data_IF_713767646169
#
_entry.id   IF_713767646169
#
_cell.length_a   1.000
_cell.length_b   1.000
_cell.length_c   1.000
_cell.angle_alpha   90.00
_cell.angle_beta   90.00
_cell.angle_gamma   90.00
#
_symmetry.space_group_name_H-M   'P 1'
#
loop_
_entity.id
_entity.type
_entity.pdbx_description
1 polymer ?
#
# COMPACT_ATOMS: atom_id res chain seq x y z
N UNK A 1 11.67 -4.83 -17.44
CA UNK A 1 11.93 -6.22 -16.64
C UNK A 1 12.70 -5.85 -15.12
N UNK A 2 13.18 -4.48 -15.17
CA UNK A 2 13.51 -3.48 -13.96
C UNK A 2 12.19 -3.27 -12.48
N UNK A 3 10.85 -2.76 -13.31
CA UNK A 3 10.16 -2.37 -12.69
C UNK A 3 9.58 -3.31 -11.43
N UNK A 4 9.46 -4.81 -11.73
CA UNK A 4 9.06 -5.36 -10.49
C UNK A 4 9.57 -5.57 -8.75
N UNK A 5 11.27 -5.70 -9.82
CA UNK A 5 12.23 -5.30 -8.34
C UNK A 5 11.89 -4.05 -7.58
N UNK A 6 11.71 -3.06 -8.22
CA UNK A 6 11.28 -2.34 -7.29
C UNK A 6 9.89 -1.62 -6.69
N UNK A 7 8.91 -2.90 -7.46
CA UNK A 7 7.60 -2.41 -6.74
C UNK A 7 8.00 -3.16 -5.57
N UNK A 8 8.10 -4.80 -5.77
CA UNK A 8 8.35 -5.34 -4.59
C UNK A 8 9.10 -5.07 -3.49
N UNK A 9 10.34 -4.40 -3.45
CA UNK A 9 11.21 -3.76 -2.87
C UNK A 9 10.61 -2.44 -1.67
N UNK A 10 9.47 -1.85 -2.83
CA UNK A 10 8.42 -1.31 -1.68
C UNK A 10 7.94 -1.74 -0.99
N UNK A 11 7.18 -2.60 -1.66
CA UNK A 11 5.74 -3.57 -0.85
C UNK A 11 6.30 -4.59 0.46
N UNK A 12 7.79 -5.30 0.47
CA UNK A 12 7.64 -6.12 1.67
C UNK A 12 8.50 -5.11 2.59
N UNK A 13 6.80 -4.97 3.17
CA UNK A 13 7.27 -4.90 4.68
C UNK A 13 8.00 -5.82 5.68
N UNK A 14 8.94 -6.04 6.97
CA UNK A 14 9.21 -6.92 7.34
C UNK A 14 8.02 -8.16 7.72
N UNK A 15 6.87 -7.49 7.78
CA UNK A 15 5.34 -8.14 8.23
C UNK A 15 5.26 -9.15 6.90
N UNK A 16 5.55 -8.78 6.11
CA UNK A 16 4.82 -9.42 4.55
C UNK A 16 5.28 -10.51 4.24
N UNK A 17 7.33 -10.55 4.39
CA UNK A 17 8.08 -11.25 4.17
C UNK A 17 7.86 -12.36 5.92
N UNK A 18 7.38 -11.75 6.87
CA UNK A 18 7.05 -12.64 7.75
C UNK A 18 5.85 -13.80 7.78
N UNK A 19 4.81 -13.06 7.22
CA UNK A 19 3.84 -13.70 6.69
C UNK A 19 3.90 -14.42 5.56
N UNK A 20 4.51 -14.04 4.57
CA UNK A 20 5.24 -15.26 3.16
C UNK A 20 6.12 -16.69 3.96
N UNK A 21 6.35 -16.30 5.07
CA UNK A 21 7.91 -17.40 5.41
C UNK A 21 6.09 -18.25 6.06
N UNK A 22 5.34 -17.53 6.98
CA UNK A 22 4.41 -18.16 8.14
C UNK A 22 3.64 -19.06 6.66
N UNK A 23 2.86 -18.66 5.73
CA UNK A 23 2.30 -19.34 5.00
C UNK A 23 2.65 -20.05 3.78
N UNK A 24 4.12 -20.23 3.76
CA UNK A 24 4.98 -21.32 3.21
C UNK A 24 5.80 -22.08 4.14
N UNK A 25 5.61 -22.05 5.57
CA UNK A 25 6.35 -22.91 6.28
C UNK A 25 7.46 -22.84 6.23
N UNK A 26 8.14 -22.04 5.83
CA UNK A 26 9.72 -21.54 5.68
C UNK A 26 9.98 -20.80 6.95
N UNK A 27 11.43 -20.99 7.34
CA UNK A 27 11.71 -20.17 8.70
C UNK A 27 10.69 -20.62 9.91
N UNK A 28 10.52 -21.64 10.60
CA UNK A 28 9.77 -22.44 11.05
C UNK A 28 10.26 -22.43 12.78
N UNK A 29 12.04 -22.35 12.54
CA UNK A 29 12.57 -21.98 14.09
C UNK A 29 13.23 -20.39 13.72
N UNK A 30 12.64 -19.78 13.10
CA UNK A 30 13.22 -17.92 13.21
C UNK A 30 13.99 -17.77 11.79
N UNK A 31 14.62 -18.75 10.91
CA UNK A 31 15.95 -18.89 10.20
C UNK A 31 15.69 -19.89 8.90
N UNK A 32 16.21 -18.98 8.25
CA UNK A 32 16.09 -19.56 7.18
C UNK A 32 17.72 -20.14 6.58
N UNK A 33 17.19 -21.52 6.11
CA UNK A 33 18.58 -22.37 5.45
C UNK A 33 18.68 -22.07 3.90
N UNK A 34 19.68 -22.84 3.64
CA UNK A 34 20.05 -22.30 2.13
C UNK A 34 18.85 -22.53 1.14
N UNK A 35 18.13 -24.27 1.51
CA UNK A 35 16.91 -24.76 0.98
C UNK A 35 15.71 -23.67 0.53
N UNK A 36 15.70 -23.50 1.90
CA UNK A 36 14.60 -22.37 2.18
C UNK A 36 14.51 -20.90 1.70
N UNK A 37 15.58 -20.36 1.59
CA UNK A 37 16.02 -19.37 0.73
C UNK A 37 16.36 -19.64 -0.78
N UNK A 38 16.26 -20.71 -0.69
CA UNK A 38 16.19 -21.04 -2.67
C UNK A 38 14.58 -21.26 -2.70
N UNK A 39 13.60 -21.53 -2.40
CA UNK A 39 12.20 -21.80 -2.25
C UNK A 39 11.69 -19.84 -1.78
N UNK A 40 12.72 -19.37 -1.36
CA UNK A 40 12.00 -17.72 -1.63
C UNK A 40 12.53 -17.16 -2.65
N UNK A 41 13.23 -17.31 -3.01
CA UNK A 41 13.96 -16.51 -4.35
C UNK A 41 12.95 -17.19 -5.74
N UNK A 42 12.69 -18.73 -5.32
CA UNK A 42 12.07 -19.25 -7.11
C UNK A 42 10.96 -18.30 -6.72
N UNK A 43 10.18 -18.60 -5.88
CA UNK A 43 8.52 -17.82 -5.23
C UNK A 43 8.52 -16.66 -5.51
N UNK A 44 9.74 -15.65 -5.50
CA UNK A 44 9.77 -14.23 -6.33
C UNK A 44 9.95 -14.22 -7.81
N UNK A 45 10.21 -15.25 -8.31
CA UNK A 45 10.19 -15.24 -9.28
C UNK A 45 11.71 -15.13 -10.29
N UNK A 46 12.49 -14.69 -8.96
CA UNK A 46 14.00 -14.36 -9.48
C UNK A 46 14.13 -15.95 -10.06
N UNK A 47 14.82 -15.94 -11.11
CA UNK A 47 15.68 -17.32 -11.63
C UNK A 47 17.57 -17.00 -11.46
N UNK A 48 17.82 -17.33 -9.98
CA UNK A 48 18.62 -17.58 -9.60
C UNK A 48 19.69 -19.16 -9.29
N UNK A 49 20.92 -19.24 -10.30
CA UNK A 49 21.19 -20.36 -10.05
C UNK A 49 21.77 -20.78 -8.96
N UNK A 50 22.01 -21.97 -9.04
CA UNK A 50 22.59 -22.65 -7.25
C UNK A 50 23.94 -21.96 -6.73
N UNK A 51 24.87 -21.59 -7.90
CA UNK A 51 25.71 -20.97 -7.52
C UNK A 51 25.60 -19.72 -6.77
N UNK A 52 24.91 -18.82 -7.45
CA UNK A 52 25.00 -17.31 -7.33
C UNK A 52 23.75 -17.27 -5.48
N UNK A 53 23.10 -18.35 -5.44
CA UNK A 53 22.39 -18.36 -4.22
C UNK A 53 23.13 -19.00 -3.26
N UNK A 54 24.02 -19.89 -3.48
CA UNK A 54 25.50 -20.10 -2.37
C UNK A 54 25.84 -18.64 -1.96
N UNK A 55 26.37 -18.12 -2.97
CA UNK A 55 27.06 -16.82 -3.34
C UNK A 55 26.00 -15.62 -1.65
N UNK A 56 24.85 -15.46 -2.47
CA UNK A 56 23.60 -14.90 -1.69
C UNK A 56 24.11 -15.33 -0.10
N UNK A 57 23.92 -16.68 0.23
CA UNK A 57 23.97 -17.11 1.57
C UNK A 57 25.28 -16.52 2.01
N UNK A 58 26.07 -16.68 1.74
CA UNK A 58 27.71 -16.72 1.81
C UNK A 58 27.60 -14.71 2.56
N UNK A 59 27.15 -13.91 1.52
CA UNK A 59 26.76 -13.05 2.11
C UNK A 59 25.98 -12.44 2.89
N UNK A 60 24.85 -13.19 3.26
CA UNK A 60 23.85 -12.72 4.07
C UNK A 60 24.23 -13.26 5.21
N UNK A 61 24.58 -14.68 5.58
CA UNK A 61 25.05 -15.42 6.55
C UNK A 61 26.81 -14.61 7.22
N UNK A 62 25.94 -13.02 7.47
CA UNK A 62 27.42 -12.29 8.49
C UNK A 62 27.86 -12.86 9.44
N UNK A 63 27.38 -13.65 10.49
CA UNK A 63 27.74 -14.03 11.54
C UNK A 63 28.40 -15.66 11.53
N UNK A 64 28.16 -16.20 9.93
CA UNK A 64 28.78 -17.16 9.24
C UNK A 64 28.00 -18.75 10.48
N UNK A 65 26.64 -18.44 11.17
CA UNK A 65 26.29 -19.32 12.14
C UNK A 65 25.14 -20.52 10.69
N UNK A 66 25.94 -20.54 9.33
CA UNK A 66 25.27 -21.54 8.69
C UNK A 66 23.25 -21.42 8.50
N UNK A 67 22.96 -20.02 8.58
CA UNK A 67 21.67 -19.92 8.73
C UNK A 67 21.53 -18.13 8.48
N UNK A 68 20.14 -17.98 7.65
CA UNK A 68 19.67 -16.71 7.75
C UNK A 68 18.42 -15.73 8.08
N UNK A 69 18.93 -14.58 8.74
CA UNK A 69 17.68 -14.61 10.29
C UNK A 69 16.86 -13.34 9.05
N UNK A 70 15.41 -13.22 9.08
CA UNK A 70 14.64 -12.48 8.75
C UNK A 70 15.68 -10.94 8.67
N UNK A 71 15.97 -10.15 9.95
CA UNK A 71 16.90 -9.26 9.96
C UNK A 71 18.29 -8.90 8.52
N UNK A 72 18.38 -9.95 8.77
CA UNK A 72 19.93 -10.12 7.81
C UNK A 72 19.21 -9.90 5.93
N UNK A 73 17.89 -10.80 5.71
CA UNK A 73 17.53 -10.61 4.76
C UNK A 73 16.35 -9.26 4.40
N UNK A 74 16.58 -8.88 5.18
CA UNK A 74 15.44 -7.70 5.57
C UNK A 74 16.61 -6.64 4.89
N UNK A 75 17.58 -6.71 5.41
CA UNK A 75 19.33 -5.64 4.64
C UNK A 75 19.73 -5.69 4.02
N UNK A 76 19.62 -6.78 3.57
CA UNK A 76 20.39 -6.98 2.20
C UNK A 76 19.27 -6.57 1.31
N UNK A 77 17.82 -7.04 1.13
CA UNK A 77 16.78 -6.16 0.59
C UNK A 77 17.14 -4.80 0.26
N UNK A 78 17.73 -3.89 1.50
CA UNK A 78 17.60 -2.78 1.24
C UNK A 78 18.98 -2.33 1.18
N UNK A 79 20.20 -3.02 1.30
CA UNK A 79 21.16 -2.37 0.76
C UNK A 79 21.31 -2.81 -0.74
N UNK A 80 20.52 -3.30 -1.77
CA UNK A 80 20.49 -3.73 -3.42
C UNK A 80 19.74 -2.38 -3.40
N UNK A 81 18.63 -1.55 -3.27
CA UNK A 81 18.36 0.04 -3.43
C UNK A 81 19.21 0.71 -3.45
N UNK A 82 20.27 0.66 -2.65
CA UNK A 82 21.63 1.46 -2.56
C UNK A 82 22.33 1.43 -3.83
N UNK A 83 22.65 0.34 -4.38
CA UNK A 83 23.58 0.00 -5.29
C UNK A 83 23.14 0.06 -6.87
N UNK A 84 21.92 1.01 -7.19
CA UNK A 84 21.81 1.19 -8.32
C UNK A 84 21.84 2.49 -8.43
N UNK A 85 22.80 3.31 -9.63
CA UNK A 85 22.70 4.72 -10.00
C UNK A 85 21.58 5.33 -9.83
N UNK A 86 21.63 6.11 -9.72
CA UNK A 86 20.69 7.58 -9.14
C UNK A 86 20.42 8.07 -10.85
N UNK A 87 18.97 7.83 -11.00
CA UNK A 87 18.34 8.09 -12.78
C UNK A 87 17.39 9.01 -12.34
N UNK A 88 16.93 10.09 -12.99
CA UNK A 88 16.32 11.02 -12.20
C UNK A 88 14.51 11.50 -11.56
N UNK A 89 14.35 12.11 -10.69
CA UNK A 89 13.84 12.22 -9.97
C UNK A 89 11.95 12.38 -10.78
N UNK A 90 11.19 11.51 -8.86
CA UNK A 90 9.88 11.73 -8.77
C UNK A 90 9.52 12.94 -9.15
N UNK A 91 8.30 13.31 -10.21
CA UNK A 91 7.25 14.70 -9.99
C UNK A 91 5.86 13.99 -9.07
N UNK A 92 6.72 14.74 -7.70
CA UNK A 92 5.16 15.24 -7.02
C UNK A 92 4.43 15.72 -7.52
N UNK A 93 2.90 15.53 -7.66
CA UNK A 93 2.20 16.43 -7.81
C UNK A 93 1.89 17.31 -6.80
N UNK A 94 2.08 18.63 -7.18
CA UNK A 94 2.15 19.93 -6.87
C UNK A 94 1.08 20.59 -7.73
N UNK A 95 -0.15 20.94 -7.28
CA UNK A 95 -1.03 21.46 -7.41
C UNK A 95 0.09 22.88 -7.96
N UNK A 96 -0.19 23.08 -9.24
CA UNK A 96 0.01 24.72 -9.60
C UNK A 96 -0.53 25.20 -11.21
N UNK A 97 -1.62 26.02 -11.34
CA UNK A 97 -1.74 26.81 -12.79
C UNK A 97 -0.95 27.02 -13.66
N UNK A 98 -1.22 26.82 -14.59
CA UNK A 98 -0.55 27.78 -15.92
C UNK A 98 0.70 27.27 -16.69
N UNK A 99 0.72 27.40 -18.01
CA UNK A 99 1.58 27.56 -19.31
C UNK A 99 1.62 25.76 -19.81
N UNK A 100 1.04 25.37 -20.74
CA UNK A 100 1.46 25.19 -22.41
C UNK A 100 3.17 24.75 -22.22
N UNK A 101 3.03 23.32 -22.27
CA UNK A 101 3.52 23.07 -23.90
C UNK A 101 3.68 21.35 -23.81
N UNK A 102 3.25 20.69 -24.75
CA UNK A 102 3.80 19.46 -24.95
C UNK A 102 3.51 18.16 -24.34
N UNK A 103 2.38 17.78 -25.26
CA UNK A 103 1.28 16.53 -25.14
C UNK A 103 2.26 15.92 -26.33
N UNK A 104 3.22 14.37 -25.84
CA UNK A 104 3.76 13.83 -26.89
C UNK A 104 2.71 12.96 -27.49
N UNK A 105 2.88 13.66 -29.10
CA UNK A 105 2.00 13.38 -30.24
C UNK A 105 2.12 11.43 -30.74
N UNK A 106 1.92 10.90 -29.76
CA UNK A 106 1.19 9.73 -30.43
C UNK A 106 0.46 9.63 -30.97
N UNK A 107 0.76 9.67 -32.49
CA UNK A 107 -0.24 10.24 -33.83
C UNK A 107 1.06 9.30 -34.72
N UNK A 108 0.66 8.05 -35.27
CA UNK A 108 1.49 7.93 -36.62
C UNK A 108 0.75 8.57 -37.75
N UNK A 109 0.56 9.90 -37.57
CA UNK A 109 0.40 10.23 -39.04
C UNK A 109 1.59 12.07 -38.92
N UNK A 110 2.17 11.91 -39.08
CA UNK A 110 2.81 13.20 -39.65
C UNK A 110 2.50 13.79 -40.07
N UNK A 111 2.42 14.94 -39.33
CA UNK A 111 1.95 15.97 -40.18
C UNK A 111 2.99 16.84 -41.50
N UNK A 112 3.39 16.12 -42.49
CA UNK A 112 3.80 16.23 -43.83
C UNK A 112 2.82 17.36 -44.26
N UNK A 113 4.11 18.65 -44.40
CA UNK A 113 3.11 19.62 -44.81
C UNK A 113 2.79 19.12 -46.30
N UNK A 114 1.32 19.47 -46.62
CA UNK A 114 0.32 19.41 -47.60
C UNK A 114 1.41 20.00 -48.75
N UNK A 115 2.31 20.86 -48.83
CA UNK A 115 2.76 21.31 -49.56
C UNK A 115 3.72 20.24 -50.28
N UNK A 116 4.60 18.92 -50.17
CA UNK A 116 4.76 17.97 -50.37
C UNK A 116 4.32 16.65 -50.93
N UNK A 117 2.90 16.54 -50.90
CA UNK A 117 2.17 15.99 -51.76
C UNK A 117 2.39 16.23 -53.13
N UNK A 118 3.11 15.60 -53.16
CA UNK A 118 2.69 15.80 -55.34
C UNK A 118 1.80 14.98 -55.93
N UNK A 119 1.76 15.31 -57.39
CA UNK A 119 0.65 14.39 -58.30
C UNK A 119 0.80 13.34 -57.91
N UNK A 120 0.15 12.17 -57.75
CA UNK A 120 -0.11 10.62 -57.68
C UNK A 120 0.47 10.17 -56.03
N UNK A 121 -0.27 10.54 -55.07
CA UNK A 121 -0.11 10.26 -53.58
C UNK A 121 -0.92 8.72 -53.70
N UNK A 122 -2.03 8.68 -54.48
CA UNK A 122 -2.61 7.26 -54.39
C UNK A 122 -1.99 6.59 -55.05
N UNK A 123 -0.94 6.43 -55.48
CA UNK A 123 0.07 5.08 -56.32
C UNK A 123 1.03 5.26 -54.98
N UNK A 124 0.85 6.10 -53.98
CA UNK A 124 1.95 5.95 -52.90
C UNK A 124 1.58 6.15 -51.71
N UNK A 125 0.48 4.48 -51.37
CA UNK A 125 -0.17 5.25 -49.60
C UNK A 125 0.97 4.58 -48.47
N UNK A 126 2.19 4.13 -49.19
CA UNK A 126 3.30 4.02 -47.59
C UNK A 126 4.41 5.65 -47.98
N UNK A 127 4.26 6.47 -48.95
CA UNK A 127 4.41 7.87 -48.89
C UNK A 127 6.20 7.32 -49.12
N UNK A 128 6.83 6.16 -49.76
CA UNK A 128 8.02 5.68 -50.20
C UNK A 128 8.60 6.97 -51.34
N UNK A 129 7.60 8.13 -52.09
CA UNK A 129 8.27 8.56 -53.14
C UNK A 129 8.28 7.91 -54.79
N UNK A 130 7.77 6.18 -54.48
CA UNK A 130 8.19 5.83 -55.82
C UNK A 130 7.03 4.97 -56.09
N UNK A 131 6.61 4.78 -57.57
CA UNK A 131 5.74 4.20 -57.68
C UNK A 131 6.14 3.42 -59.14
N UNK A 132 5.61 1.87 -59.01
CA UNK A 132 6.01 0.96 -60.43
C UNK A 132 5.14 1.40 -61.27
N UNK A 133 5.61 1.31 -62.55
CA UNK A 133 5.54 2.06 -63.78
C UNK A 133 4.41 1.07 -64.33
N UNK A 134 4.43 -0.39 -63.98
CA UNK A 134 2.78 -0.40 -64.03
C UNK A 134 1.96 -0.22 -63.57
N UNK A 135 1.66 0.09 -61.82
CA UNK A 135 0.50 1.04 -61.60
C UNK A 135 0.73 2.27 -62.05
N UNK A 136 1.74 2.87 -62.23
CA UNK A 136 1.19 4.36 -63.17
C UNK A 136 0.71 4.35 -64.71
N UNK A 137 0.72 3.45 -65.34
CA UNK A 137 -0.17 2.95 -66.72
C UNK A 137 -1.36 2.29 -66.29
N UNK A 138 -1.83 1.96 -65.03
CA UNK A 138 -2.81 1.35 -64.63
C UNK A 138 -3.78 2.43 -64.40
N UNK A 139 -3.45 3.25 -63.63
CA UNK A 139 -4.04 4.58 -63.32
C UNK A 139 -4.53 5.70 -64.34
N UNK A 140 -2.99 5.90 -65.41
CA UNK A 140 -3.63 6.24 -66.73
C UNK A 140 -4.78 5.58 -67.72
N UNK A 141 -4.89 4.26 -67.49
CA UNK A 141 -5.57 3.11 -68.44
C UNK A 141 -6.82 3.61 -67.74
N UNK A 142 -6.98 3.38 -66.57
CA UNK A 142 -8.64 4.05 -65.45
C UNK A 142 -9.03 5.43 -66.01
N UNK A 143 -7.98 5.99 -66.12
CA UNK A 143 -8.29 7.14 -66.52
C UNK A 143 -8.86 7.70 -67.88
N UNK A 144 -8.65 6.46 -69.17
CA UNK A 144 -8.62 6.59 -70.51
C UNK A 144 -7.61 6.84 -71.39
N UNK A 145 -6.55 6.46 -70.81
CA UNK A 145 -5.55 6.47 -71.30
C UNK A 145 -4.88 5.09 -71.85
N UNK A 146 -4.59 4.79 -73.37
CA UNK A 146 -4.37 3.92 -73.67
C UNK A 146 -2.84 3.73 -73.37
N UNK A 147 -2.19 2.39 -72.56
CA UNK A 147 -1.73 1.84 -72.02
C UNK A 147 -0.09 1.87 -73.18
N UNK A 148 -0.37 2.10 -74.27
CA UNK A 148 0.60 2.66 -75.79
C UNK A 148 0.65 3.99 -75.45
N UNK A 149 -0.23 4.85 -75.36
CA UNK A 149 -0.24 6.33 -75.45
C UNK A 149 0.62 6.39 -73.95
N UNK A 150 0.37 6.18 -73.11
CA UNK A 150 0.97 6.41 -71.68
C UNK A 150 2.30 5.82 -71.59
N UNK A 151 2.93 4.60 -72.05
CA UNK A 151 4.01 4.51 -72.42
C UNK A 151 5.35 5.19 -73.18
N UNK A 152 4.27 5.42 -74.08
CA UNK A 152 4.82 6.42 -74.89
C UNK A 152 5.35 8.06 -74.36
N UNK A 153 4.22 8.46 -73.96
CA UNK A 153 4.50 9.48 -73.06
C UNK A 153 5.39 9.84 -71.75
N UNK A 154 5.65 8.40 -70.73
CA UNK A 154 6.65 8.01 -70.44
C UNK A 154 7.63 8.31 -70.82
N UNK A 155 7.75 7.59 -72.29
CA UNK A 155 9.29 7.55 -73.01
C UNK A 155 9.58 9.25 -73.27
N UNK A 156 8.60 9.91 -73.74
CA UNK A 156 8.83 11.22 -74.53
C UNK A 156 9.37 12.30 -72.44
N UNK A 157 8.89 11.65 -71.76
CA UNK A 157 8.70 12.22 -70.43
C UNK A 157 10.40 12.14 -70.01
N UNK A 158 10.94 11.44 -70.47
CA UNK A 158 12.71 10.48 -70.43
C UNK A 158 12.09 9.34 -69.62
N UNK A 159 11.42 8.68 -68.92
CA UNK A 159 11.18 7.74 -68.36
C UNK A 159 11.37 6.53 -69.00
N UNK A 160 12.44 5.39 -69.36
CA UNK A 160 12.34 4.75 -69.90
C UNK A 160 12.06 3.36 -69.70
N UNK A 161 10.27 2.70 -70.02
CA UNK A 161 9.41 1.79 -69.74
C UNK A 161 10.46 0.46 -69.82
N UNK A 162 11.51 0.67 -69.63
CA UNK A 162 12.37 -0.93 -69.70
C UNK A 162 11.65 -2.23 -68.76
N UNK A 163 10.56 -2.28 -67.91
CA UNK A 163 10.00 -3.08 -67.73
C UNK A 163 8.91 -2.70 -66.15
N UNK A 164 7.34 -3.32 -66.61
CA UNK A 164 5.93 -2.66 -65.73
C UNK A 164 6.86 -2.70 -64.22
N UNK A 165 7.56 -3.64 -63.80
CA UNK A 165 8.40 -3.74 -62.08
C UNK A 165 9.11 -2.19 -62.13
N UNK A 166 9.62 -0.94 -63.21
CA UNK A 166 10.59 -0.33 -62.81
C UNK A 166 9.90 0.89 -61.91
N UNK A 167 10.42 0.74 -60.91
CA UNK A 167 9.84 2.02 -60.03
C UNK A 167 10.77 3.28 -59.96
N UNK A 168 9.59 4.38 -60.75
CA UNK A 168 9.78 5.73 -61.21
C UNK A 168 9.64 6.93 -60.03
N UNK A 169 10.58 7.43 -59.99
CA UNK A 169 10.41 8.91 -58.38
C UNK A 169 9.03 9.74 -59.24
N UNK A 170 8.06 9.45 -58.36
CA UNK A 170 6.63 10.19 -58.41
C UNK A 170 7.07 11.90 -58.64
N UNK A 171 7.91 12.11 -57.65
CA UNK A 171 8.13 13.76 -58.02
C UNK A 171 9.00 14.51 -58.88
N UNK A 172 9.72 13.33 -59.23
CA UNK A 172 10.20 14.14 -61.06
C UNK A 172 9.25 13.43 -62.31
N UNK A 173 8.99 12.37 -61.86
CA UNK A 173 7.43 12.36 -62.75
C UNK A 173 6.68 13.89 -62.59
N UNK A 174 6.37 13.91 -61.78
CA UNK A 174 5.52 15.39 -61.71
C UNK A 174 6.14 16.58 -62.25
N UNK A 175 6.89 16.62 -61.95
CA UNK A 175 8.08 17.94 -62.88
C UNK A 175 8.16 17.87 -63.83
N UNK A 176 8.60 16.69 -64.43
CA UNK A 176 9.18 16.23 -66.10
C UNK A 176 7.32 15.99 -66.69
N UNK A 177 5.98 16.15 -66.20
CA UNK A 177 4.88 16.84 -66.70
C UNK A 177 4.71 17.99 -66.82
N UNK A 178 4.71 18.78 -65.48
CA UNK A 178 4.86 19.82 -65.51
C UNK A 178 5.27 20.83 -66.10
N UNK A 179 7.11 20.41 -66.45
CA UNK A 179 7.94 20.89 -67.45
C UNK A 179 7.62 20.77 -68.94
N UNK A 180 6.89 19.65 -69.52
CA UNK A 180 6.33 19.43 -71.10
C UNK A 180 4.78 20.99 -70.86
N UNK A 181 4.63 20.96 -69.90
CA UNK A 181 2.80 21.75 -70.12
C UNK A 181 3.61 22.85 -70.48
N UNK A 182 4.63 23.37 -69.50
CA UNK A 182 5.12 24.98 -69.37
C UNK A 182 5.57 25.21 -70.99
N UNK A 183 6.21 24.04 -71.38
CA UNK A 183 6.94 24.31 -72.66
C UNK A 183 6.06 24.01 -73.98
N UNK A 184 5.20 23.45 -74.21
CA UNK A 184 4.39 23.56 -75.08
C UNK A 184 3.30 24.37 -75.57
N UNK A 185 3.99 25.34 -76.33
CA UNK A 185 3.13 26.23 -76.77
C UNK A 185 2.08 26.39 -77.99
N UNK A 186 1.85 25.06 -78.67
CA UNK A 186 1.25 25.00 -80.03
C UNK A 186 0.09 23.75 -80.01
N UNK A 187 0.20 22.69 -79.05
CA UNK A 187 -0.85 21.67 -79.43
C UNK A 187 -1.45 21.45 -77.74
N UNK A 188 -2.66 21.22 -77.81
CA UNK A 188 -3.11 20.63 -76.01
C UNK A 188 -2.26 19.36 -75.99
N UNK A 189 -1.57 19.25 -75.64
CA UNK A 189 -0.84 17.64 -75.30
C UNK A 189 -1.43 16.44 -74.34
N UNK A 190 -1.37 15.61 -74.54
CA UNK A 190 -1.69 14.24 -73.88
C UNK A 190 -1.46 14.72 -72.39
N UNK A 191 -0.51 15.06 -72.22
CA UNK A 191 0.50 15.75 -70.64
C UNK A 191 -0.54 16.87 -70.20
N UNK A 192 -1.04 17.40 -70.90
CA UNK A 192 -1.86 18.43 -70.06
C UNK A 192 -3.56 17.83 -69.27
N UNK A 193 -3.70 16.63 -70.53
CA UNK A 193 -5.10 15.79 -70.21
C UNK A 193 -4.45 15.30 -69.09
N UNK A 194 -3.04 14.21 -69.00
CA UNK A 194 -2.88 13.68 -68.14
C UNK A 194 -2.96 14.28 -66.78
N UNK A 195 -2.18 15.62 -66.53
CA UNK A 195 -2.11 16.14 -65.42
C UNK A 195 -3.33 16.53 -65.04
N UNK A 196 -4.60 16.78 -65.61
CA UNK A 196 -5.34 17.60 -65.24
C UNK A 196 -6.09 16.25 -64.40
N UNK A 197 -6.11 15.02 -64.90
CA UNK A 197 -7.11 13.87 -64.60
C UNK A 197 -6.27 13.52 -63.27
N UNK A 198 -4.76 13.74 -63.16
CA UNK A 198 -3.98 13.35 -62.06
C UNK A 198 -4.69 13.82 -60.62
N UNK A 199 -4.49 15.56 -61.22
CA UNK A 199 -4.71 16.26 -60.32
C UNK A 199 -6.23 16.38 -59.68
N UNK A 200 -7.50 15.69 -60.70
CA UNK A 200 -8.41 15.51 -60.05
C UNK A 200 -8.55 14.43 -59.50
N UNK A 201 -7.90 13.42 -60.18
CA UNK A 201 -8.26 12.24 -59.29
C UNK A 201 -7.48 12.40 -57.70
N UNK A 202 -6.14 12.91 -57.31
CA UNK A 202 -5.68 13.43 -56.68
C UNK A 202 -6.20 14.16 -55.54
N UNK A 203 -7.13 15.51 -55.93
CA UNK A 203 -7.86 15.75 -55.24
C UNK A 203 -9.16 14.91 -54.74
N UNK A 204 -9.68 14.46 -55.74
CA UNK A 204 -10.86 13.12 -55.06
C UNK A 204 -9.90 12.56 -53.92
N UNK A 205 -9.11 11.94 -53.99
CA UNK A 205 -8.73 10.86 -52.99
C UNK A 205 -8.36 11.55 -51.56
N UNK A 206 -7.33 13.17 -51.88
CA UNK A 206 -7.07 13.72 -50.73
C UNK A 206 -8.25 14.08 -49.84
N UNK A 207 -9.54 14.69 -50.52
CA UNK A 207 -10.70 14.60 -50.23
C UNK A 207 -11.58 13.43 -49.23
N UNK A 208 -11.02 12.41 -50.00
CA UNK A 208 -11.97 10.95 -49.71
C UNK A 208 -10.96 10.58 -48.02
N UNK A 209 -9.75 10.36 -47.87
CA UNK A 209 -8.63 10.19 -46.99
C UNK A 209 -9.06 11.21 -45.80
N UNK A 210 -9.52 12.85 -45.66
CA UNK A 210 -9.71 13.98 -45.23
C UNK A 210 -11.00 13.58 -44.24
N UNK A 211 -11.86 12.94 -45.20
CA UNK A 211 -13.08 12.41 -44.61
C UNK A 211 -12.95 10.98 -44.02
N UNK A 212 -11.93 10.37 -44.50
CA UNK A 212 -11.91 9.38 -43.45
C UNK A 212 -11.05 9.40 -41.94
N UNK A 213 -9.97 10.60 -42.06
CA UNK A 213 -9.68 10.64 -41.08
C UNK A 213 -10.03 11.46 -40.03
N UNK A 214 -10.79 12.21 -40.73
CA UNK A 214 -11.77 13.14 -39.38
C UNK A 214 -13.39 11.97 -38.84
N UNK A 215 -13.46 11.10 -39.67
CA UNK A 215 -14.32 9.77 -39.08
C UNK A 215 -14.08 9.13 -38.17
N UNK A 216 -12.22 8.71 -38.35
CA UNK A 216 -11.48 8.19 -37.34
C UNK A 216 -11.19 9.34 -36.21
N UNK A 217 -11.05 10.51 -36.28
CA UNK A 217 -10.84 11.17 -34.97
C UNK A 217 -11.60 11.43 -33.60
N UNK A 218 -13.10 11.37 -34.66
CA UNK A 218 -14.24 12.15 -33.90
C UNK A 218 -14.70 10.35 -33.41
N UNK A 219 -14.85 9.04 -34.12
CA UNK A 219 -14.95 8.06 -33.34
C UNK A 219 -13.78 8.15 -32.08
N UNK A 220 -12.91 7.94 -32.19
CA UNK A 220 -11.64 8.18 -30.76
C UNK A 220 -12.12 8.88 -29.92
N UNK A 221 -12.56 9.93 -30.50
CA UNK A 221 -13.18 11.09 -29.62
C UNK A 221 -13.88 10.62 -28.73
N UNK A 222 -15.16 9.98 -29.21
CA UNK A 222 -16.35 9.54 -28.67
C UNK A 222 -15.91 8.29 -27.66
N UNK A 223 -15.16 7.62 -28.39
CA UNK A 223 -14.70 6.06 -27.56
C UNK A 223 -13.49 6.67 -26.09
N UNK A 224 -12.81 7.61 -25.90
CA UNK A 224 -12.69 8.51 -25.29
C UNK A 224 -13.28 8.94 -23.97
N UNK A 225 -14.06 9.76 -24.68
CA UNK A 225 -15.47 10.37 -24.03
C UNK A 225 -16.02 8.91 -23.28
N UNK A 226 -16.61 8.00 -23.45
CA UNK A 226 -17.27 6.78 -22.66
C UNK A 226 -16.09 6.14 -22.01
N UNK A 227 -14.85 6.02 -22.38
CA UNK A 227 -13.95 5.58 -21.40
C UNK A 227 -13.57 6.28 -20.47
N UNK A 228 -13.90 7.42 -20.10
CA UNK A 228 -13.91 8.54 -19.55
C UNK A 228 -14.83 8.32 -18.25
N UNK A 229 -16.13 8.24 -19.15
CA UNK A 229 -17.15 7.88 -18.39
C UNK A 229 -17.52 6.97 -17.45
N UNK A 230 -17.06 5.66 -18.14
CA UNK A 230 -16.73 4.19 -17.06
C UNK A 230 -15.67 4.57 -16.37
N UNK A 231 -14.68 4.86 -16.14
CA UNK A 231 -13.38 5.64 -15.25
C UNK A 231 -14.15 6.03 -14.58
N UNK A 232 -15.08 6.88 -14.51
CA UNK A 232 -15.70 7.92 -13.26
C UNK A 232 -16.26 7.44 -13.09
N UNK A 233 -17.80 6.82 -13.60
CA UNK A 233 -17.96 5.56 -12.73
C UNK A 233 -17.75 4.56 -11.69
N UNK A 234 -16.10 3.91 -12.10
CA UNK A 234 -15.72 3.34 -11.46
C UNK A 234 -14.66 3.91 -10.27
N UNK A 235 -14.94 5.11 -10.49
CA UNK A 235 -14.07 5.74 -9.05
C UNK A 235 -15.22 6.31 -8.34
N UNK A 236 -16.08 5.99 -8.59
CA UNK A 236 -17.42 7.06 -7.85
C UNK A 236 -18.31 5.38 -6.98
N UNK A 237 -17.89 4.36 -7.72
CA UNK A 237 -18.59 2.70 -7.45
C UNK A 237 -17.40 2.22 -5.53
N UNK A 238 -15.66 2.49 -6.22
CA UNK A 238 -14.62 2.16 -5.28
C UNK A 238 -15.30 2.94 -3.89
N UNK A 239 -15.48 4.46 -4.29
CA UNK A 239 -15.71 5.68 -3.67
C UNK A 239 -16.87 4.87 -2.36
N UNK A 240 -17.62 4.17 -2.91
CA UNK A 240 -19.09 4.45 -2.42
C UNK A 240 -18.75 3.06 -1.52
N UNK A 241 -17.95 2.04 -2.09
CA UNK A 241 -17.81 0.60 -1.29
C UNK A 241 -17.04 1.22 -0.28
N UNK A 242 -15.91 1.98 -0.79
CA UNK A 242 -14.66 2.06 0.14
C UNK A 242 -15.71 2.75 1.63
N UNK A 243 -16.32 3.94 1.42
CA UNK A 243 -16.88 4.41 2.23
C UNK A 243 -18.32 3.89 3.11
N UNK A 244 -18.02 2.98 2.80
CA UNK A 244 -19.58 1.68 2.96
C UNK A 244 -18.63 0.56 3.69
N UNK A 245 -17.13 -0.03 3.64
CA UNK A 245 -16.22 -0.65 4.55
C UNK A 245 -16.31 0.39 5.45
N UNK A 246 -15.41 1.46 5.41
CA UNK A 246 -15.57 2.19 6.76
C UNK A 246 -16.22 2.64 7.50
N UNK A 247 -17.39 2.53 7.27
CA UNK A 247 -18.98 3.05 8.26
C UNK A 247 -18.86 1.70 8.79
N UNK A 248 -18.86 0.78 7.93
CA UNK A 248 -18.98 -1.02 8.82
C UNK A 248 -17.84 -1.25 10.01
N UNK A 249 -16.66 -1.23 9.10
CA UNK A 249 -15.49 -1.22 10.62
C UNK A 249 -15.62 0.09 12.00
N UNK A 250 -16.17 1.28 11.49
CA UNK A 250 -16.53 2.21 12.43
C UNK A 250 -17.72 1.22 13.67
N UNK A 251 -18.71 1.36 13.10
CA UNK A 251 -19.26 0.81 13.38
C UNK A 251 -19.20 -0.39 14.20
N UNK A 252 -18.33 -1.46 14.00
CA UNK A 252 -17.76 -2.46 14.50
C UNK A 252 -16.82 -2.48 15.94
N UNK A 253 -16.32 -1.32 15.62
CA UNK A 253 -15.18 -0.68 16.86
C UNK A 253 -15.96 -0.18 17.89
N UNK A 254 -16.82 0.64 17.41
CA UNK A 254 -17.74 1.64 18.48
C UNK A 254 -18.23 0.27 19.00
N UNK A 255 -18.98 -0.33 18.62
CA UNK A 255 -19.82 -1.63 19.59
C UNK A 255 -18.74 -2.91 20.42
N UNK A 256 -17.51 -2.77 20.07
CA UNK A 256 -16.64 -2.78 20.91
C UNK A 256 -16.20 -2.12 22.06
N UNK A 257 -15.69 -0.87 21.79
CA UNK A 257 -15.68 -0.02 22.72
C UNK A 257 -16.81 0.21 23.99
N UNK A 258 -17.95 -0.18 23.46
CA UNK A 258 -19.58 0.20 24.34
C UNK A 258 -19.03 -0.85 25.04
N UNK A 259 -19.38 -2.63 24.37
CA UNK A 259 -18.94 -3.42 25.16
C UNK A 259 -18.21 -3.44 26.36
N UNK A 260 -16.77 -2.83 26.33
CA UNK A 260 -15.94 -2.81 26.52
C UNK A 260 -15.80 -1.67 27.95
N UNK A 261 -16.63 -0.44 27.71
CA UNK A 261 -17.00 0.68 28.39
C UNK A 261 -17.90 -0.23 29.24
N UNK A 262 -19.07 -0.69 29.21
CA UNK A 262 -20.02 -1.43 29.99
C UNK A 262 -19.54 -2.35 30.75
N UNK A 263 -18.02 -3.34 30.40
CA UNK A 263 -17.86 -4.45 30.98
C UNK A 263 -16.95 -4.08 32.41
N UNK A 264 -15.75 -2.45 31.91
CA UNK A 264 -14.94 -1.81 32.99
C UNK A 264 -16.20 -1.42 34.08
N UNK A 265 -17.23 -0.56 33.63
CA UNK A 265 -18.37 0.03 34.35
C UNK A 265 -19.00 -0.96 35.32
N UNK A 266 -19.03 -2.07 34.61
CA UNK A 266 -19.83 -3.26 35.46
C UNK A 266 -18.14 -3.58 36.77
N UNK A 267 -17.49 -3.75 36.58
CA UNK A 267 -16.22 -4.39 37.23
C UNK A 267 -15.94 -2.94 38.55
N UNK A 268 -16.19 -1.77 37.90
CA UNK A 268 -15.75 -0.93 38.88
C UNK A 268 -17.22 -0.73 39.79
N UNK A 269 -18.25 -0.87 39.13
CA UNK A 269 -19.97 -1.08 40.54
C UNK A 269 -19.40 -1.90 41.51
N UNK A 270 -18.74 -3.15 40.84
CA UNK A 270 -18.74 -4.20 41.89
C UNK A 270 -17.57 -3.91 42.46
N UNK A 271 -16.66 -3.35 42.49
CA UNK A 271 -15.23 -3.09 42.94
C UNK A 271 -16.01 -2.43 44.15
N UNK A 272 -16.62 -0.87 43.74
CA UNK A 272 -17.15 -0.09 44.95
C UNK A 272 -18.26 -0.74 45.87
N UNK A 273 -18.93 -1.78 45.32
CA UNK A 273 -19.78 -2.11 46.33
C UNK A 273 -18.77 -2.93 47.45
N UNK A 274 -18.18 -3.55 46.80
CA UNK A 274 -17.84 -4.70 47.96
C UNK A 274 -16.54 -3.75 48.88
N UNK A 275 -15.91 -2.89 48.19
CA UNK A 275 -15.58 -1.70 48.92
C UNK A 275 -16.19 -1.11 50.30
N UNK A 276 -17.26 -1.00 49.58
CA UNK A 276 -18.58 -0.18 50.98
C UNK A 276 -18.73 -1.54 52.00
N UNK A 277 -18.89 -2.69 51.17
CA UNK A 277 -19.65 -3.56 52.05
C UNK A 277 -18.42 -3.96 53.36
N UNK A 278 -16.84 -4.25 52.70
CA UNK A 278 -15.95 -4.08 53.68
C UNK A 278 -15.49 -3.17 54.43
N UNK A 279 -16.01 -1.79 54.38
CA UNK A 279 -15.57 -0.71 55.46
C UNK A 279 -16.72 -0.77 56.34
N UNK A 280 -18.25 -1.15 56.03
CA UNK A 280 -18.95 -1.27 56.43
C UNK A 280 -19.13 -2.38 57.83
N UNK A 281 -18.45 -3.37 57.31
CA UNK A 281 -17.83 -4.69 58.31
C UNK A 281 -16.84 -4.73 59.06
N UNK A 282 -15.58 -3.47 58.35
CA UNK A 282 -14.73 -3.01 59.47
C UNK A 282 -15.25 -2.02 60.54
N UNK A 283 -16.28 -1.22 60.17
CA UNK A 283 -16.50 -0.19 61.23
C UNK A 283 -17.30 -1.26 62.50
N UNK A 284 -18.15 -1.92 61.59
CA UNK A 284 -18.75 -3.21 62.77
C UNK A 284 -18.16 -3.67 63.89
N UNK A 285 -16.66 -4.12 63.04
CA UNK A 285 -15.87 -4.95 64.01
C UNK A 285 -15.23 -3.89 64.69
N UNK A 286 -14.89 -2.80 64.49
CA UNK A 286 -14.33 -1.61 65.51
C UNK A 286 -15.03 -0.90 66.38
N UNK A 287 -16.23 -0.51 65.92
CA UNK A 287 -17.48 -0.47 67.24
C UNK A 287 -16.96 -1.90 68.14
N UNK A 288 -17.51 -2.75 67.77
CA UNK A 288 -17.47 -4.28 68.64
C UNK A 288 -16.17 -4.27 69.80
N UNK A 289 -14.96 -3.87 68.88
CA UNK A 289 -13.64 -4.17 69.89
C UNK A 289 -13.88 -2.45 70.71
N UNK A 290 -14.27 -1.60 70.64
CA UNK A 290 -14.13 -0.62 71.33
C UNK A 290 -15.03 -0.86 72.61
N UNK A 291 -16.11 -1.78 72.29
CA UNK A 291 -17.27 -2.05 73.34
C UNK A 291 -16.17 -3.17 74.28
N UNK A 292 -15.47 -3.76 73.99
CA UNK A 292 -15.10 -4.64 74.76
C UNK A 292 -14.15 -4.32 75.29
N UNK A 293 -13.26 -3.30 74.60
CA UNK A 293 -11.97 -2.54 75.56
C UNK A 293 -12.25 -1.68 76.71
N UNK A 294 -13.81 -0.70 76.27
CA UNK A 294 -14.09 -0.69 77.22
C UNK A 294 -14.67 -1.31 78.34
N UNK A 295 -15.23 -2.93 77.67
CA UNK A 295 -15.77 -3.73 79.10
C UNK A 295 -14.30 -4.11 79.74
N UNK A 296 -13.84 -4.38 79.18
CA UNK A 296 -12.21 -4.76 79.51
C UNK A 296 -11.19 -4.21 80.70
N UNK A 297 -11.63 -2.67 80.80
CA UNK A 297 -11.31 -1.62 81.30
C UNK A 297 -11.99 -1.89 82.60
N UNK A 298 -13.23 -1.91 82.02
CA UNK A 298 -14.04 -2.06 83.91
C UNK A 298 -13.70 -3.28 84.31
N UNK A 299 -13.86 -4.28 83.93
CA UNK A 299 -13.61 -5.80 84.63
C UNK A 299 -12.20 -5.73 85.12
N UNK A 300 -11.00 -4.84 84.55
CA UNK A 300 -9.27 -4.61 85.16
C UNK A 300 -9.63 -3.76 86.53
N UNK A 301 -10.59 -2.22 86.54
CA UNK A 301 -11.05 -1.58 87.61
C UNK A 301 -11.43 -2.55 88.30
N UNK A 302 -12.54 -3.45 88.33
CA UNK A 302 -13.34 -3.91 89.28
C UNK A 302 -12.28 -5.21 89.85
N UNK A 303 -11.36 -5.70 89.44
CA UNK A 303 -10.54 -6.62 90.03
C UNK A 303 -9.37 -5.77 91.00
N UNK A 304 -8.93 -4.76 90.46
CA UNK A 304 -8.39 -3.86 91.49
C UNK A 304 -9.20 -3.64 92.28
N UNK A 305 -9.87 -3.20 93.02
CA UNK A 305 -10.84 -2.84 93.87
C UNK A 305 -11.03 -4.10 94.93
N UNK A 306 -11.28 -5.20 94.20
CA UNK A 306 -11.48 -6.43 94.79
C UNK A 306 -9.97 -6.69 95.43
N UNK A 307 -9.00 -6.49 94.78
CA UNK A 307 -7.64 -6.97 95.18
C UNK A 307 -7.04 -5.65 96.19
N UNK A 308 -7.11 -4.23 96.26
CA UNK A 308 -7.50 -3.57 97.17
C UNK A 308 -8.27 -4.00 98.92
N UNK A 309 -9.35 -4.33 98.72
CA UNK A 309 -10.37 -5.23 99.67
C UNK A 309 -9.79 -6.09 100.07
N UNK A 310 -9.27 -7.01 99.17
CA UNK A 310 -8.58 -8.45 99.39
C UNK A 310 -7.52 -8.05 100.39
N UNK A 311 -6.31 -7.07 100.06
CA UNK A 311 -4.91 -7.12 100.76
C UNK A 311 -5.41 -6.19 101.85
N UNK A 312 -6.48 -5.97 102.19
CA UNK A 312 -7.29 -4.79 103.55
C UNK A 312 -7.64 -5.99 104.19
N UNK A 313 -8.58 -6.73 103.76
CA UNK A 313 -8.75 -7.95 105.01
C UNK A 313 -7.48 -9.04 105.02
N UNK A 314 -6.70 -9.25 104.05
CA UNK A 314 -5.53 -9.63 104.70
C UNK A 314 -4.74 -8.89 105.79
N UNK A 315 -4.22 -7.77 105.59
CA UNK A 315 -4.04 -6.88 106.93
C UNK A 315 -4.60 -7.15 108.21
N UNK A 316 -6.03 -7.19 108.02
CA UNK A 316 -7.10 -7.53 108.90
C UNK A 316 -7.15 -8.15 109.91
N UNK A 317 -6.78 -9.38 109.01
CA UNK A 317 -6.65 -10.61 109.54
C UNK A 317 -5.36 -10.83 110.19
N UNK A 318 -4.44 -10.12 109.55
CA UNK A 318 -2.90 -9.96 110.30
C UNK A 318 -2.84 -9.72 111.45
N UNK A 319 -3.22 -8.47 111.44
CA UNK A 319 -3.63 -7.40 112.80
C UNK A 319 -3.90 -8.89 113.68
N UNK A 320 -5.40 -9.34 113.77
CA UNK A 320 -6.44 -10.20 114.35
C UNK A 320 -5.31 -11.23 114.87
N UNK A 321 -4.32 -11.64 113.66
CA UNK A 321 -3.39 -12.96 114.52
C UNK A 321 -2.55 -12.59 115.11
N UNK A 322 -2.44 -11.03 115.38
CA UNK A 322 -0.94 -10.78 115.80
C UNK A 322 -1.38 -10.67 117.37
N UNK A 323 -2.89 -9.91 117.47
CA UNK A 323 -3.86 -9.93 118.44
C UNK A 323 -4.33 -10.57 119.82
N UNK A 324 -4.59 -11.80 118.70
CA UNK A 324 -4.89 -13.55 119.02
C UNK A 324 -3.34 -14.10 119.50
N UNK A 325 -2.43 -14.10 119.26
CA UNK A 325 -1.04 -14.79 119.45
C UNK A 325 -0.84 -13.80 120.85
N UNK A 326 -0.66 -12.41 120.94
CA UNK A 326 -0.64 -11.67 122.26
C UNK A 326 -1.18 -11.98 123.52
N UNK A 327 -2.85 -12.45 123.51
CA UNK A 327 -3.53 -13.09 123.93
C UNK A 327 -3.55 -14.56 124.50
N UNK A 328 -2.89 -15.21 123.77
CA UNK A 328 -2.64 -16.89 124.28
C UNK A 328 -0.54 -16.75 124.78
N UNK A 329 -0.44 -15.72 124.46
CA UNK A 329 0.71 -15.60 125.51
C UNK A 329 0.32 -15.20 126.56
N UNK A 330 -0.34 -14.28 126.79
CA UNK A 330 -0.81 -14.31 127.89
C UNK A 330 -1.44 -15.11 128.74
N UNK A 331 -2.39 -15.45 128.14
CA UNK A 331 -3.60 -16.70 128.94
C UNK A 331 -2.26 -18.03 129.13
N UNK A 332 -1.19 -18.24 128.23
CA UNK A 332 -0.17 -19.13 128.67
C UNK A 332 0.43 -18.59 129.86
N UNK A 333 0.84 -17.58 129.91
CA UNK A 333 2.02 -17.25 130.83
C UNK A 333 0.72 -17.05 132.21
N UNK A 334 -0.74 -16.57 132.12
CA UNK A 334 -1.77 -16.93 133.24
C UNK A 334 -1.18 -18.12 133.77
N UNK A 335 -1.60 -19.24 132.57
CA UNK A 335 -1.85 -20.73 132.96
C UNK A 335 -0.41 -21.09 133.80
N UNK A 336 0.68 -21.04 133.25
CA UNK A 336 1.71 -21.00 134.02
C UNK A 336 1.57 -20.41 135.61
N UNK A 337 0.98 -19.74 135.79
CA UNK A 337 1.08 -18.82 137.29
C UNK A 337 0.20 -19.69 138.10
N UNK A 338 -0.95 -20.13 137.26
CA UNK A 338 -1.94 -21.08 138.09
C UNK A 338 -1.18 -22.25 138.05
N UNK A 339 -0.89 -22.83 137.63
CA UNK A 339 0.02 -24.13 137.87
C UNK A 339 1.24 -23.94 138.24
N UNK A 340 1.46 -22.94 139.14
CA UNK A 340 2.32 -22.74 140.83
C UNK A 340 1.63 -22.95 141.72
N UNK A 341 0.19 -22.45 141.64
CA UNK A 341 -0.93 -22.18 142.73
C UNK A 341 -1.79 -23.59 143.11
N UNK A 342 -1.67 -24.10 142.50
CA UNK A 342 -2.22 -25.85 142.49
C UNK A 342 -1.11 -27.03 142.86
#
# INVERSE_FOLDING_TARGET
MIGWVKRMGEELAEEQLLDFCQRHGLAKDGYLDETELTTVCKCIGLQVSSEMIKELFEELDGDKDGRVCLSELSQMLRGMQDKLPPSPEKHKITNDTGNSRQVGKANGFANIPVNERGAFSILDRENTGFAKVGLILDLWSQLGIIESEGSKLLSELGFTPNSKSHSINLQDLAKSVEDEIDHSKERIPLAFQVALLTYRTESQFLKTLCESIECERDKLKADILDAHQRSALIAQEVDEQNARLERNSQMLIRKMEIKYNEQIQDLQNRFSAEKESLQQALHVAETKLQELQEEDSKLKTQINKLNEENTNLEKEVHNVSIEIRNVNRMRSHLEREVSRFI
#
